data_IF_886071069512
#
_entry.id   IF_886071069512
#
_cell.length_a   1.000
_cell.length_b   1.000
_cell.length_c   1.000
_cell.angle_alpha   90.00
_cell.angle_beta   90.00
_cell.angle_gamma   90.00
#
_symmetry.space_group_name_H-M   'P 1'
#
loop_
_entity.id
_entity.type
_entity.pdbx_description
1 polymer ?
#
# COMPACT_ATOMS: atom_id res chain seq x y z
N UNK A 1 -12.11 -0.70 16.71
CA UNK A 1 -12.15 -1.55 15.43
C UNK A 1 -10.78 -1.55 15.07
N UNK A 2 -10.41 -2.56 14.42
CA UNK A 2 -8.98 -3.04 13.86
C UNK A 2 -9.61 -2.30 12.22
N UNK A 3 -8.20 -1.85 11.82
CA UNK A 3 -8.06 -1.13 10.96
C UNK A 3 -7.59 -2.19 9.83
N UNK A 4 -9.21 -2.49 8.55
CA UNK A 4 -8.92 -3.36 7.81
C UNK A 4 -9.35 -2.97 6.08
N UNK A 5 -8.54 -3.56 5.39
CA UNK A 5 -8.83 -3.10 4.10
C UNK A 5 -10.15 -3.30 3.74
N UNK A 6 -11.03 -2.51 3.11
CA UNK A 6 -11.97 -2.84 2.24
C UNK A 6 -12.19 -4.05 1.20
N UNK A 7 -13.45 -4.40 0.72
CA UNK A 7 -13.70 -4.90 -0.79
C UNK A 7 -13.99 -3.69 -0.99
N UNK A 8 -13.13 -3.57 -2.79
CA UNK A 8 -13.19 -2.70 -3.28
C UNK A 8 -14.00 -3.00 -4.89
N UNK A 9 -14.64 -4.17 -4.92
CA UNK A 9 -15.11 -4.81 -5.94
C UNK A 9 -16.66 -3.91 -6.23
N UNK A 10 -17.10 -3.64 -5.16
CA UNK A 10 -18.87 -2.61 -5.18
C UNK A 10 -17.92 -1.08 -5.82
N UNK A 11 -17.12 -0.56 -5.11
CA UNK A 11 -17.16 0.40 -5.52
C UNK A 11 -16.79 1.11 -6.35
N UNK A 12 -17.38 2.59 -7.16
CA UNK A 12 -17.40 2.92 -8.33
C UNK A 12 -16.39 4.65 -7.95
N UNK A 13 -15.87 4.74 -8.86
CA UNK A 13 -15.53 5.99 -8.73
C UNK A 13 -15.11 6.55 -10.42
N UNK A 14 -15.73 7.66 -11.15
CA UNK A 14 -15.56 8.57 -11.54
C UNK A 14 -14.14 9.48 -11.94
N UNK A 15 -13.35 9.43 -12.63
CA UNK A 15 -11.88 10.17 -13.07
C UNK A 15 -12.17 11.18 -13.81
N UNK A 16 -11.96 12.47 -13.88
CA UNK A 16 -12.21 13.48 -14.78
C UNK A 16 -10.40 14.50 -14.67
N UNK A 17 -10.00 14.53 -15.42
CA UNK A 17 -8.56 15.90 -15.72
C UNK A 17 -7.71 15.11 -16.49
N UNK A 18 -6.52 15.98 -16.12
CA UNK A 18 -5.84 15.82 -17.87
C UNK A 18 -5.42 14.87 -18.23
N UNK A 19 -5.71 14.05 -18.46
CA UNK A 19 -4.73 12.92 -19.29
C UNK A 19 -3.30 13.09 -20.25
N UNK A 20 -2.99 12.37 -19.69
CA UNK A 20 -1.11 12.03 -20.86
C UNK A 20 -0.92 10.69 -20.74
N UNK A 21 0.05 10.54 -22.07
CA UNK A 21 1.00 9.60 -22.05
C UNK A 21 2.43 9.78 -21.73
N UNK A 22 3.07 8.95 -20.79
CA UNK A 22 4.11 8.72 -20.47
C UNK A 22 4.93 7.80 -21.58
N UNK A 23 5.78 8.39 -22.43
CA UNK A 23 6.83 7.70 -23.54
C UNK A 23 8.38 7.31 -22.75
N UNK A 24 8.64 6.17 -22.84
CA UNK A 24 10.43 6.13 -22.47
C UNK A 24 10.41 5.07 -23.57
N UNK A 25 11.90 6.25 -24.48
CA UNK A 25 12.76 5.18 -25.04
C UNK A 25 14.14 5.00 -24.45
N UNK A 26 14.39 4.19 -24.81
CA UNK A 26 15.44 3.17 -23.90
C UNK A 26 16.45 2.78 -25.26
N UNK A 27 17.68 3.01 -25.01
CA UNK A 27 19.09 2.53 -26.15
C UNK A 27 20.45 3.40 -25.43
N UNK A 28 21.29 2.52 -25.88
CA UNK A 28 22.66 3.05 -25.91
C UNK A 28 23.03 4.36 -26.14
N UNK A 29 23.91 4.95 -25.70
CA UNK A 29 24.71 6.45 -26.16
C UNK A 29 25.90 6.08 -26.29
N UNK A 30 26.67 5.61 -27.23
CA UNK A 30 28.54 5.94 -27.51
C UNK A 30 28.29 6.45 -28.54
N UNK A 31 28.27 7.11 -29.18
CA UNK A 31 28.77 8.33 -29.95
C UNK A 31 28.12 9.69 -29.92
N UNK A 32 28.86 10.72 -30.43
CA UNK A 32 28.50 11.78 -30.70
C UNK A 32 28.29 12.21 -32.18
N UNK A 33 26.95 13.22 -32.32
CA UNK A 33 27.06 13.35 -33.75
C UNK A 33 27.66 14.52 -34.62
N UNK A 34 28.21 13.93 -35.66
CA UNK A 34 28.62 14.34 -36.50
C UNK A 34 28.19 15.75 -37.27
N UNK A 35 26.58 15.61 -36.89
CA UNK A 35 26.13 17.54 -37.07
C UNK A 35 26.02 18.26 -36.39
N UNK A 36 26.43 17.85 -34.99
CA UNK A 36 26.23 18.54 -33.91
C UNK A 36 26.72 18.02 -32.74
N UNK A 37 27.33 18.96 -31.93
CA UNK A 37 27.90 18.12 -30.05
C UNK A 37 26.78 17.74 -29.43
N UNK A 38 25.96 16.92 -29.91
CA UNK A 38 25.20 16.57 -28.90
C UNK A 38 25.16 14.59 -29.26
N UNK A 39 25.03 13.69 -28.13
CA UNK A 39 24.84 12.43 -28.25
C UNK A 39 23.63 11.97 -28.96
N UNK A 40 24.05 10.84 -29.68
CA UNK A 40 22.69 9.94 -30.27
C UNK A 40 22.77 8.75 -29.25
N UNK A 41 21.52 8.64 -29.52
CA UNK A 41 20.85 7.19 -28.58
C UNK A 41 20.22 6.43 -30.14
N UNK A 42 20.73 5.21 -29.99
CA UNK A 42 20.14 4.38 -30.45
C UNK A 42 19.15 3.45 -29.92
N UNK A 43 17.47 4.22 -30.47
CA UNK A 43 16.47 3.22 -29.61
C UNK A 43 16.59 1.87 -29.78
N UNK A 44 16.65 0.82 -28.88
CA UNK A 44 16.65 -0.56 -28.85
C UNK A 44 14.94 -1.04 -28.31
N UNK A 45 14.51 -0.30 -27.50
CA UNK A 45 12.88 -0.36 -27.26
C UNK A 45 12.11 0.43 -26.61
N UNK A 46 11.32 1.01 -26.31
CA UNK A 46 10.16 1.94 -26.00
C UNK A 46 9.04 1.14 -25.03
N UNK A 47 8.37 1.86 -24.17
CA UNK A 47 7.68 2.05 -23.12
C UNK A 47 6.46 2.88 -22.99
N UNK A 48 5.35 2.65 -22.78
CA UNK A 48 4.64 3.85 -22.59
C UNK A 48 3.42 3.48 -21.31
N UNK A 49 3.06 3.96 -20.60
CA UNK A 49 2.82 4.54 -19.25
C UNK A 49 1.54 5.65 -19.22
N UNK A 50 0.23 5.43 -18.84
CA UNK A 50 -0.70 6.48 -18.23
C UNK A 50 0.26 7.44 -17.24
N UNK A 51 -0.02 8.68 -17.71
CA UNK A 51 -0.26 9.48 -16.84
C UNK A 51 -1.06 10.56 -16.25
N UNK A 52 -1.21 11.52 -15.31
CA UNK A 52 -2.23 12.40 -14.76
C UNK A 52 -3.37 11.24 -14.57
N UNK A 53 -4.47 12.00 -14.87
CA UNK A 53 -5.84 11.32 -14.50
C UNK A 53 -5.65 10.03 -14.81
N UNK A 54 -5.19 9.85 -15.99
CA UNK A 54 -4.95 8.41 -16.48
C UNK A 54 -4.51 7.42 -15.68
N UNK A 55 -3.55 7.74 -15.08
CA UNK A 55 -2.43 7.33 -13.99
C UNK A 55 -3.41 6.72 -12.23
N UNK A 56 -4.25 7.82 -12.07
CA UNK A 56 -5.51 7.74 -11.24
C UNK A 56 -6.09 6.50 -11.55
N UNK A 57 -6.76 6.45 -12.45
CA UNK A 57 -7.71 6.24 -13.25
C UNK A 57 -6.99 4.04 -12.77
N UNK A 58 -5.90 3.68 -14.02
CA UNK A 58 -5.00 2.85 -13.59
C UNK A 58 -4.79 2.35 -12.09
N UNK A 59 -4.49 3.41 -11.14
CA UNK A 59 -4.26 2.49 -9.69
C UNK A 59 -5.57 2.37 -9.31
N UNK A 60 -7.02 2.51 -9.58
CA UNK A 60 -8.46 2.62 -9.23
C UNK A 60 -8.53 1.16 -9.87
N UNK A 61 -8.30 0.63 -10.75
CA UNK A 61 -8.61 -0.46 -11.38
C UNK A 61 -7.66 -1.46 -10.82
N UNK A 62 -6.40 -1.60 -10.45
CA UNK A 62 -5.86 -2.56 -9.96
C UNK A 62 -6.23 -2.60 -8.66
N UNK A 63 -6.44 -1.95 -7.68
CA UNK A 63 -7.77 -2.21 -6.43
C UNK A 63 -9.08 -3.04 -6.95
N UNK A 64 -9.28 -3.17 -8.03
CA UNK A 64 -10.41 -3.40 -8.50
C UNK A 64 -11.59 -2.63 -8.40
N UNK A 65 -11.37 -1.60 -8.04
CA UNK A 65 -12.81 -0.19 -8.83
C UNK A 65 -13.14 -0.19 -9.62
N UNK A 66 -14.32 -0.36 -9.90
CA UNK A 66 -15.38 0.28 -11.51
C UNK A 66 -14.68 1.40 -11.68
N UNK A 67 -14.15 1.50 -12.36
CA UNK A 67 -13.62 3.35 -12.96
C UNK A 67 -14.09 3.29 -13.91
N UNK A 68 -14.22 4.88 -14.32
CA UNK A 68 -14.90 5.57 -15.71
C UNK A 68 -13.65 6.52 -16.02
N UNK A 69 -12.87 6.74 -16.88
CA UNK A 69 -12.20 8.15 -16.77
C UNK A 69 -12.78 9.27 -18.16
N UNK A 70 -13.20 10.14 -17.95
CA UNK A 70 -13.02 11.15 -19.42
C UNK A 70 -11.47 12.20 -19.00
N UNK A 71 -11.32 12.41 -19.75
CA UNK A 71 -10.20 13.21 -20.77
C UNK A 71 -10.61 13.71 -21.68
N UNK A 72 -9.49 14.99 -22.36
CA UNK A 72 -9.30 15.94 -23.66
C UNK A 72 -8.30 15.09 -23.67
N UNK A 73 -8.07 14.93 -25.09
CA UNK A 73 -7.07 14.57 -26.06
C UNK A 73 -6.61 15.04 -27.28
N UNK A 74 -5.67 14.66 -28.43
CA UNK A 74 -5.81 15.01 -29.28
C UNK A 74 -6.33 13.55 -30.39
N UNK A 75 -6.67 13.81 -31.55
CA UNK A 75 -7.12 12.89 -32.75
C UNK A 75 -6.05 12.13 -33.23
N UNK A 76 -4.81 11.78 -32.29
CA UNK A 76 -3.65 11.26 -32.88
C UNK A 76 -3.09 10.02 -32.20
N UNK A 77 -2.12 9.71 -32.33
CA UNK A 77 -1.58 7.89 -32.38
C UNK A 77 -1.17 7.80 -30.88
N UNK A 78 -0.82 9.21 -30.23
CA UNK A 78 -0.59 8.92 -28.55
C UNK A 78 -2.44 8.16 -27.89
N UNK A 79 -3.24 9.00 -28.57
CA UNK A 79 -4.34 9.28 -27.87
C UNK A 79 -5.16 7.72 -28.21
N UNK A 80 -4.51 6.93 -29.23
CA UNK A 80 -5.12 5.27 -29.53
C UNK A 80 -4.10 4.77 -28.63
N UNK A 81 -2.91 4.91 -28.38
CA UNK A 81 -2.34 3.84 -27.73
C UNK A 81 -2.34 4.28 -26.25
N UNK A 82 -2.68 5.33 -25.65
CA UNK A 82 -3.55 5.56 -24.15
C UNK A 82 -4.81 4.77 -24.39
N UNK A 83 -5.66 4.87 -24.72
CA UNK A 83 -6.90 4.52 -24.89
C UNK A 83 -6.66 2.54 -25.00
N UNK A 84 -5.92 2.54 -25.64
CA UNK A 84 -5.71 0.89 -25.87
C UNK A 84 -4.80 0.32 -24.54
N UNK A 85 -4.00 1.30 -23.79
CA UNK A 85 -3.55 0.68 -22.85
C UNK A 85 -4.35 0.80 -21.42
N UNK A 86 -5.32 2.11 -21.30
CA UNK A 86 -6.01 1.98 -20.54
C UNK A 86 -7.45 0.71 -20.32
N UNK A 87 -7.29 0.59 -21.46
CA UNK A 87 -8.79 -0.90 -21.87
C UNK A 87 -8.36 -2.08 -21.42
N UNK A 88 -7.07 -2.64 -21.75
CA UNK A 88 -5.87 -3.39 -20.91
C UNK A 88 -5.92 -3.63 -19.59
N UNK A 89 -5.81 -2.34 -19.18
CA UNK A 89 -5.72 -2.57 -17.33
C UNK A 89 -6.75 -2.45 -16.88
N UNK A 90 -8.25 -2.48 -17.53
CA UNK A 90 -9.86 -2.89 -16.94
C UNK A 90 -10.75 -1.31 -16.79
N UNK A 91 -9.80 -0.43 -17.60
CA UNK A 91 -10.58 1.18 -17.24
C UNK A 91 -11.44 1.37 -18.39
N UNK A 92 -12.22 2.14 -18.01
CA UNK A 92 -13.83 2.39 -19.00
C UNK A 92 -13.20 3.64 -19.51
N UNK A 93 -12.80 4.15 -20.42
CA UNK A 93 -12.68 5.52 -20.33
C UNK A 93 -13.52 5.74 -21.81
N UNK A 94 -13.00 7.39 -21.99
CA UNK A 94 -13.92 8.27 -22.88
C UNK A 94 -13.33 9.41 -22.85
N UNK A 95 -12.79 9.41 -24.46
CA UNK A 95 -11.79 10.86 -24.51
C UNK A 95 -12.99 11.79 -25.37
N UNK A 96 -13.05 13.44 -25.24
CA UNK A 96 -12.80 14.55 -25.94
C UNK A 96 -12.17 14.42 -26.99
N UNK A 97 -12.06 13.91 -27.99
CA UNK A 97 -10.99 14.07 -28.98
C UNK A 97 -11.06 15.26 -29.59
N UNK A 98 -9.83 15.91 -29.76
CA UNK A 98 -9.61 17.35 -30.08
C UNK A 98 -8.76 17.32 -31.27
N UNK A 99 -8.88 17.88 -32.72
CA UNK A 99 -8.23 17.19 -34.05
C UNK A 99 -7.05 18.13 -34.03
N UNK A 100 -7.41 19.48 -33.52
CA UNK A 100 -6.40 20.78 -33.43
C UNK A 100 -5.16 21.04 -32.32
N UNK A 101 -5.29 20.12 -31.54
CA UNK A 101 -4.44 19.96 -30.50
C UNK A 101 -3.65 18.40 -30.11
N UNK A 102 -2.82 18.37 -29.76
CA UNK A 102 -1.92 17.31 -29.80
C UNK A 102 -2.61 16.44 -28.19
N UNK A 103 -2.12 15.41 -28.04
CA UNK A 103 -2.59 14.52 -26.72
C UNK A 103 -1.20 14.80 -26.31
N UNK A 104 -1.24 15.26 -24.82
CA UNK A 104 -0.56 15.25 -23.84
C UNK A 104 0.57 13.95 -24.00
N UNK A 105 1.81 14.66 -24.42
CA UNK A 105 3.13 13.48 -24.58
C UNK A 105 4.00 13.74 -23.43
N UNK A 106 4.65 12.84 -22.31
CA UNK A 106 5.78 13.18 -22.31
C UNK A 106 6.79 12.39 -22.24
N UNK A 107 7.87 12.44 -23.84
CA UNK A 107 8.87 11.57 -23.75
C UNK A 107 9.88 11.83 -23.42
N UNK A 108 10.87 10.87 -22.76
CA UNK A 108 11.69 10.46 -21.93
C UNK A 108 13.10 9.65 -23.04
N UNK A 109 14.06 10.09 -23.17
CA UNK A 109 15.19 9.44 -23.14
C UNK A 109 16.13 9.00 -22.40
N UNK A 110 16.18 7.33 -22.26
CA UNK A 110 17.00 7.02 -21.42
C UNK A 110 18.22 6.04 -21.79
N UNK A 111 19.52 6.03 -21.50
CA UNK A 111 20.56 5.49 -21.84
C UNK A 111 21.25 5.00 -19.93
N UNK A 112 21.60 3.45 -19.90
CA UNK A 112 22.17 3.14 -19.01
C UNK A 112 21.81 3.74 -17.32
N UNK A 113 20.04 3.73 -17.69
CA UNK A 113 20.08 4.31 -16.37
C UNK A 113 19.36 5.98 -16.40
N UNK A 114 19.98 6.38 -16.97
CA UNK A 114 20.38 7.63 -16.81
C UNK A 114 19.15 8.33 -17.60
N UNK A 115 18.09 9.47 -17.57
CA UNK A 115 17.46 10.15 -18.44
C UNK A 115 18.36 11.20 -18.60
N UNK A 116 18.68 11.62 -20.41
CA UNK A 116 19.30 11.92 -21.29
C UNK A 116 18.35 13.59 -21.57
N UNK A 117 16.88 13.14 -21.62
CA UNK A 117 16.06 14.35 -22.59
C UNK A 117 14.99 13.84 -22.01
N UNK A 118 14.07 14.89 -22.20
CA UNK A 118 12.51 14.81 -21.79
C UNK A 118 12.00 15.85 -23.09
N UNK A 119 11.24 15.09 -23.79
CA UNK A 119 10.27 16.19 -24.94
C UNK A 119 8.82 16.16 -24.00
N UNK A 120 8.08 17.61 -23.93
CA UNK A 120 6.80 17.63 -24.09
C UNK A 120 6.32 18.16 -25.08
N UNK A 121 4.87 17.30 -25.56
CA UNK A 121 4.51 17.29 -26.52
C UNK A 121 3.21 18.03 -26.15
N UNK A 122 2.26 19.57 -25.84
CA UNK A 122 1.24 19.74 -25.11
C UNK A 122 1.52 20.98 -26.14
N UNK A 123 0.29 21.65 -26.19
CA UNK A 123 0.09 23.04 -26.31
C UNK A 123 -0.81 23.78 -25.07
N UNK A 124 -0.01 25.30 -24.92
CA UNK A 124 -0.34 25.88 -23.70
C UNK A 124 -2.06 26.05 -23.47
N UNK A 125 -1.87 26.38 -22.03
CA UNK A 125 -3.39 26.24 -22.08
C UNK A 125 -4.11 27.44 -22.55
N UNK A 126 -5.54 27.32 -23.17
CA UNK A 126 -6.65 28.53 -23.76
C UNK A 126 -5.95 28.60 -25.23
N UNK A 127 -4.79 28.14 -25.71
CA UNK A 127 -5.11 27.47 -27.24
C UNK A 127 -6.24 26.85 -28.07
N UNK A 128 -6.60 25.76 -27.30
CA UNK A 128 -7.61 25.38 -27.73
C UNK A 128 -9.22 25.89 -26.93
N UNK A 129 -9.69 26.56 -28.25
CA UNK A 129 -11.42 26.97 -27.81
C UNK A 129 -12.14 26.35 -26.72
N UNK A 130 -12.13 26.48 -25.46
CA UNK A 130 -13.00 26.38 -24.95
C UNK A 130 -13.66 25.05 -24.21
N UNK A 131 -12.73 24.37 -24.56
CA UNK A 131 -12.81 22.94 -24.52
C UNK A 131 -13.00 22.60 -22.75
N UNK A 132 -14.04 21.69 -21.99
CA UNK A 132 -14.41 21.51 -20.73
C UNK A 132 -14.96 20.66 -20.73
N UNK A 133 -14.83 19.55 -19.54
CA UNK A 133 -15.02 17.89 -19.65
C UNK A 133 -16.33 18.62 -18.43
N UNK A 134 -16.71 19.78 -18.31
CA UNK A 134 -18.44 19.68 -17.12
C UNK A 134 -19.30 19.13 -17.72
N UNK A 135 -19.50 19.43 -18.82
CA UNK A 135 -21.26 18.61 -19.31
C UNK A 135 -20.96 17.40 -19.75
N UNK A 136 -19.74 16.96 -19.82
CA UNK A 136 -19.75 15.35 -20.35
C UNK A 136 -19.76 14.59 -19.04
N UNK A 137 -18.87 15.34 -17.78
CA UNK A 137 -18.84 15.01 -16.16
C UNK A 137 -20.40 14.98 -15.62
N UNK A 138 -21.11 16.26 -16.15
CA UNK A 138 -22.39 16.05 -14.95
C UNK A 138 -23.50 14.85 -16.16
N UNK A 139 -23.22 14.20 -17.43
CA UNK A 139 -23.53 13.91 -17.84
C UNK A 139 -23.40 11.79 -17.93
N UNK A 140 -22.26 11.78 -17.54
CA UNK A 140 -21.56 10.48 -16.69
C UNK A 140 -21.69 10.42 -15.01
N UNK A 141 -21.80 11.18 -14.35
CA UNK A 141 -22.24 10.94 -12.92
C UNK A 141 -22.82 9.52 -12.49
N UNK A 142 -22.09 9.09 -11.48
CA UNK A 142 -22.90 7.87 -11.09
C UNK A 142 -24.25 7.95 -10.44
N UNK A 143 -24.53 6.84 -10.01
CA UNK A 143 -25.78 6.93 -9.00
C UNK A 143 -25.50 6.96 -7.60
N UNK A 144 -23.94 6.12 -7.50
CA UNK A 144 -22.81 6.27 -6.40
C UNK A 144 -22.33 5.75 -6.26
N UNK A 145 -21.23 6.78 -5.64
CA UNK A 145 -19.61 6.72 -5.83
C UNK A 145 -19.09 7.66 -5.76
N UNK A 146 -17.11 7.83 -5.80
CA UNK A 146 -16.80 9.12 -5.68
C UNK A 146 -16.32 9.63 -7.29
N UNK A 147 -16.49 11.01 -7.19
CA UNK A 147 -15.80 11.41 -8.48
C UNK A 147 -14.31 12.09 -8.07
N UNK A 148 -13.17 12.12 -8.66
CA UNK A 148 -11.97 12.16 -8.78
C UNK A 148 -12.07 13.13 -9.94
N UNK A 149 -11.23 14.74 -9.61
CA UNK A 149 -10.54 15.44 -10.33
C UNK A 149 -8.93 15.89 -10.19
N UNK A 150 -8.63 15.13 -11.51
CA UNK A 150 -7.05 15.40 -11.13
C UNK A 150 -6.54 16.70 -12.29
N UNK A 151 -6.44 17.86 -11.81
CA UNK A 151 -5.38 18.83 -12.34
C UNK A 151 -4.48 18.63 -12.56
N UNK A 152 -3.95 19.17 -13.60
CA UNK A 152 -2.95 19.19 -13.80
C UNK A 152 -2.32 20.61 -14.55
N UNK A 153 -3.33 21.26 -14.62
CA UNK A 153 -3.65 22.99 -15.41
C UNK A 153 -3.33 22.60 -16.98
N UNK A 154 -3.59 21.42 -17.22
CA UNK A 154 -3.68 21.51 -18.85
C UNK A 154 -4.83 21.68 -19.95
N UNK A 155 -6.34 22.12 -19.01
CA UNK A 155 -7.55 23.09 -19.33
C UNK A 155 -8.75 22.28 -19.01
N UNK A 156 -8.40 20.40 -19.00
CA UNK A 156 -9.82 19.66 -18.66
C UNK A 156 -10.65 20.09 -18.06
N UNK A 157 -10.22 20.99 -17.02
CA UNK A 157 -10.79 20.97 -15.55
C UNK A 157 -10.99 22.53 -15.76
N UNK A 158 -11.34 23.76 -16.68
CA UNK A 158 -11.49 24.70 -16.62
C UNK A 158 -12.53 25.30 -16.11
N UNK A 159 -13.93 24.72 -16.12
CA UNK A 159 -14.53 25.18 -15.41
C UNK A 159 -15.05 23.88 -14.25
N UNK A 160 -14.51 23.67 -13.59
CA UNK A 160 -13.89 22.55 -12.31
C UNK A 160 -15.38 22.92 -10.92
N UNK A 161 -15.74 24.40 -11.38
CA UNK A 161 -16.66 24.80 -10.09
C UNK A 161 -18.10 23.99 -10.67
N UNK A 162 -18.25 23.97 -12.18
CA UNK A 162 -19.55 23.45 -12.33
C UNK A 162 -19.56 21.88 -12.38
N UNK A 163 -18.26 21.32 -12.34
CA UNK A 163 -18.26 19.91 -12.12
C UNK A 163 -18.70 19.55 -10.21
N UNK A 164 -17.96 20.57 -9.62
CA UNK A 164 -18.36 20.47 -8.16
C UNK A 164 -19.60 20.85 -7.95
N UNK A 165 -20.28 21.68 -8.52
CA UNK A 165 -21.66 21.79 -8.20
C UNK A 165 -22.61 20.93 -8.59
N UNK A 166 -22.65 19.73 -10.02
CA UNK A 166 -23.39 18.88 -10.48
C UNK A 166 -23.22 17.89 -9.48
N UNK A 167 -22.00 17.88 -8.58
CA UNK A 167 -21.90 16.49 -7.80
C UNK A 167 -22.53 16.63 -6.55
N UNK A 168 -22.12 17.74 -5.96
CA UNK A 168 -22.51 18.15 -4.87
C UNK A 168 -24.32 18.33 -5.29
N UNK A 169 -24.71 18.37 -6.09
CA UNK A 169 -26.52 18.33 -6.21
C UNK A 169 -27.10 17.26 -6.03
N UNK A 170 -26.12 16.12 -6.37
CA UNK A 170 -26.24 14.56 -6.28
C UNK A 170 -25.56 14.24 -4.79
N UNK A 171 -25.40 14.57 -4.41
CA UNK A 171 -24.26 14.15 -2.87
C UNK A 171 -23.35 13.21 -3.01
N UNK A 172 -22.57 13.67 -3.99
CA UNK A 172 -21.35 12.55 -4.74
C UNK A 172 -20.50 13.68 -3.78
N UNK A 173 -19.68 12.08 -3.25
CA UNK A 173 -18.44 13.06 -2.89
C UNK A 173 -16.93 13.37 -3.72
N UNK A 174 -16.59 14.76 -3.84
CA UNK A 174 -15.34 14.84 -4.87
C UNK A 174 -14.08 15.19 -4.30
N UNK A 175 -13.05 14.57 -4.62
CA UNK A 175 -11.41 14.13 -4.61
C UNK A 175 -11.23 15.21 -5.46
N UNK A 176 -10.05 16.08 -5.00
CA UNK A 176 -9.64 16.95 -5.93
C UNK A 176 -7.84 16.40 -5.56
N UNK A 177 -7.01 16.57 -6.90
CA UNK A 177 -5.61 16.43 -6.50
C UNK A 177 -5.44 18.03 -7.50
N UNK A 178 -5.25 19.21 -6.54
CA UNK A 178 -5.36 20.37 -7.12
C UNK A 178 -3.74 20.76 -7.93
N UNK A 179 -3.93 22.02 -8.58
CA UNK A 179 -2.77 22.19 -9.21
C UNK A 179 -3.18 23.77 -8.90
N UNK A 180 -1.34 24.34 -9.52
CA UNK A 180 -1.57 25.61 -9.12
C UNK A 180 -1.56 26.61 -7.84
N UNK A 181 -1.65 27.95 -8.06
CA UNK A 181 -1.76 28.76 -6.49
C UNK A 181 -2.74 29.13 -6.34
N UNK A 182 -4.29 28.73 -6.89
CA UNK A 182 -5.03 29.61 -6.40
C UNK A 182 -5.97 28.40 -6.30
N UNK A 183 -6.90 27.90 -4.79
CA UNK A 183 -7.47 27.04 -4.97
C UNK A 183 -8.95 26.84 -4.52
N UNK A 184 -8.97 28.40 -4.67
CA UNK A 184 -11.07 29.24 -4.86
C UNK A 184 -11.66 28.34 -5.50
N UNK A 185 -10.69 27.84 -6.98
CA UNK A 185 -11.91 27.20 -7.71
C UNK A 185 -12.08 25.90 -7.40
N UNK A 186 -11.51 25.60 -6.23
CA UNK A 186 -11.84 23.85 -6.17
C UNK A 186 -13.13 24.33 -4.48
N UNK A 187 -13.07 25.41 -4.36
CA UNK A 187 -14.54 25.54 -3.27
C UNK A 187 -15.64 24.53 -3.44
N UNK A 188 -15.87 24.13 -2.08
CA UNK A 188 -16.96 23.02 -1.97
C UNK A 188 -17.12 21.82 -2.28
N UNK A 189 -15.56 21.38 -2.80
CA UNK A 189 -15.10 19.85 -3.06
C UNK A 189 -15.27 19.33 -1.80
N UNK A 190 -15.37 17.84 -1.78
CA UNK A 190 -15.23 17.11 -0.55
C UNK A 190 -13.81 16.84 0.08
N UNK A 191 -12.88 16.71 -0.76
CA UNK A 191 -11.10 17.04 -0.17
C UNK A 191 -10.34 17.56 -1.18
N UNK A 192 -9.61 17.83 -0.74
CA UNK A 192 -8.40 18.23 -1.59
C UNK A 192 -7.44 17.50 -0.96
N UNK A 193 -6.10 17.01 -1.87
CA UNK A 193 -4.89 16.23 -1.76
C UNK A 193 -3.68 17.08 -2.21
N UNK A 194 -3.55 18.04 -1.84
CA UNK A 194 -2.25 19.12 -2.55
C UNK A 194 -1.11 18.49 -1.51
N UNK A 195 0.42 19.11 -2.25
CA UNK A 195 1.57 18.91 -2.03
C UNK A 195 1.94 19.92 -1.20
N UNK A 196 2.65 19.88 -0.28
CA UNK A 196 3.43 20.93 0.52
C UNK A 196 3.93 21.92 0.03
N UNK A 197 4.55 21.77 -1.21
CA UNK A 197 4.82 23.21 -1.78
C UNK A 197 3.77 23.88 -2.38
N UNK A 198 2.51 22.93 -3.30
CA UNK A 198 1.37 23.28 -3.54
C UNK A 198 0.70 24.53 -2.46
N UNK A 199 0.35 23.05 -1.44
CA UNK A 199 -0.33 23.79 0.02
C UNK A 199 0.42 26.02 0.77
N UNK A 200 1.87 25.42 0.45
CA UNK A 200 2.51 26.41 1.06
C UNK A 200 2.45 27.95 -0.27
N UNK A 201 2.49 27.51 -1.80
CA UNK A 201 1.81 28.64 -2.28
C UNK A 201 0.74 28.69 -2.39
N UNK A 202 -0.29 28.92 -1.58
CA UNK A 202 -1.55 29.25 -1.47
C UNK A 202 -1.52 29.87 -0.07
N UNK A 203 -0.61 29.44 1.04
CA UNK A 203 -1.16 29.55 2.50
C UNK A 203 0.12 30.77 3.05
N UNK A 204 1.37 30.58 2.26
CA UNK A 204 2.63 30.75 2.65
C UNK A 204 3.71 30.35 3.44
N UNK A 205 4.39 30.01 3.55
CA UNK A 205 5.45 29.22 4.00
C UNK A 205 5.21 28.55 5.53
N UNK A 206 5.29 27.27 6.21
CA UNK A 206 4.71 27.11 7.51
C UNK A 206 6.01 26.34 8.04
N UNK A 207 6.62 26.83 9.12
CA UNK A 207 7.51 26.92 9.80
C UNK A 207 7.73 26.08 10.59
N UNK A 208 6.21 24.93 11.06
CA UNK A 208 6.58 23.65 11.85
C UNK A 208 5.13 23.14 11.47
N UNK A 209 4.52 22.14 12.09
CA UNK A 209 3.50 21.07 12.00
C UNK A 209 2.32 22.22 12.80
N UNK A 210 2.49 23.00 13.95
CA UNK A 210 1.52 23.90 14.35
C UNK A 210 0.82 24.97 13.17
N UNK A 211 1.77 25.30 12.71
CA UNK A 211 1.49 26.53 11.84
C UNK A 211 0.50 25.91 10.31
N UNK A 212 1.60 24.40 9.87
CA UNK A 212 0.55 24.06 9.04
C UNK A 212 -0.75 23.44 9.12
N UNK A 213 -1.14 23.02 10.35
CA UNK A 213 -2.38 23.13 10.80
C UNK A 213 -3.13 23.93 11.06
N UNK A 214 -2.74 25.44 11.73
CA UNK A 214 -3.77 26.34 11.61
C UNK A 214 -3.92 26.57 10.62
N UNK A 215 -2.95 27.11 9.62
CA UNK A 215 -3.29 27.06 8.33
C UNK A 215 -3.65 26.23 7.25
N UNK A 216 -3.71 25.20 7.40
CA UNK A 216 -4.98 23.99 6.47
C UNK A 216 -6.19 24.01 7.29
N UNK A 217 -6.53 24.17 8.37
CA UNK A 217 -8.20 24.92 9.14
C UNK A 217 -8.63 25.86 8.37
N UNK A 218 -7.88 26.61 8.31
CA UNK A 218 -8.54 28.29 7.68
C UNK A 218 -8.81 28.04 6.41
N UNK A 219 -7.81 27.46 5.19
CA UNK A 219 -7.89 26.80 4.17
C UNK A 219 -8.98 26.36 4.18
N UNK A 220 -9.39 24.59 5.02
CA UNK A 220 -10.44 24.03 4.34
C UNK A 220 -11.61 24.66 4.81
N UNK A 221 -11.58 25.98 6.00
CA UNK A 221 -12.99 26.56 6.44
C UNK A 221 -13.32 27.43 4.99
N UNK A 222 -12.51 28.25 4.90
CA UNK A 222 -12.60 29.28 3.59
C UNK A 222 -12.90 28.62 2.22
N UNK A 223 -12.15 27.75 1.91
CA UNK A 223 -12.93 26.97 0.39
C UNK A 223 -14.01 25.95 1.24
N UNK A 224 -14.67 26.00 2.32
CA UNK A 224 -15.54 24.62 2.79
C UNK A 224 -15.26 23.38 2.49
N UNK A 225 -14.76 23.03 2.58
CA UNK A 225 -14.11 21.56 2.18
C UNK A 225 -14.82 20.24 3.32
N UNK A 226 -15.17 19.46 2.87
CA UNK A 226 -15.02 18.12 4.24
C UNK A 226 -14.14 18.09 5.00
N UNK A 227 -12.76 17.93 4.10
CA UNK A 227 -11.49 17.23 4.84
C UNK A 227 -9.89 17.92 4.28
N UNK A 228 -8.80 18.28 3.92
CA UNK A 228 -8.00 18.82 3.56
C UNK A 228 -7.04 17.11 4.02
N UNK A 229 -5.99 16.80 2.89
CA UNK A 229 -5.01 15.80 3.20
C UNK A 229 -3.90 16.30 2.35
N UNK A 230 -2.84 17.17 3.62
CA UNK A 230 -1.38 17.34 2.33
C UNK A 230 -0.34 16.15 2.45
N UNK A 231 0.10 16.13 1.30
CA UNK A 231 1.24 14.58 1.41
C UNK A 231 2.49 15.73 1.42
N UNK A 232 3.62 14.99 2.76
CA UNK A 232 4.54 16.14 2.92
C UNK A 232 5.90 15.02 2.67
N UNK A 233 5.72 14.07 1.36
CA UNK A 233 6.67 13.32 0.92
C UNK A 233 8.06 12.34 2.17
N UNK A 234 8.97 12.72 2.20
CA UNK A 234 9.31 11.57 3.30
C UNK A 234 9.09 11.88 4.95
N UNK A 235 8.24 13.18 5.12
CA UNK A 235 7.77 12.97 6.30
C UNK A 235 6.00 12.43 6.63
N UNK A 236 5.53 11.82 5.42
CA UNK A 236 4.42 10.70 5.19
C UNK A 236 3.25 12.02 4.95
N UNK A 237 2.18 12.27 5.67
CA UNK A 237 0.92 13.07 5.20
C UNK A 237 0.20 13.38 6.16
N UNK A 238 -0.47 14.49 6.34
CA UNK A 238 -1.73 15.14 7.43
C UNK A 238 -3.04 15.55 6.81
N UNK A 239 -3.32 14.77 7.40
CA UNK A 239 -5.28 14.72 7.81
C UNK A 239 -5.78 16.01 8.91
N UNK A 240 -6.28 17.05 7.96
CA UNK A 240 -7.01 18.20 8.82
C UNK A 240 -9.14 17.64 8.19
N UNK A 241 -9.70 16.82 9.14
CA UNK A 241 -10.76 17.01 9.16
C UNK A 241 -11.56 18.45 9.21
N UNK A 242 -12.82 17.85 9.43
CA UNK A 242 -13.88 18.73 9.60
C UNK A 242 -14.31 19.43 10.72
N UNK A 243 -14.00 18.13 11.69
CA UNK A 243 -14.34 17.86 12.99
C UNK A 243 -13.05 17.03 13.64
N UNK A 244 -12.90 17.91 15.00
CA UNK A 244 -11.25 16.65 15.39
C UNK A 244 -10.06 17.59 15.38
N UNK A 245 -9.04 17.07 15.86
CA UNK A 245 -7.82 17.31 15.79
C UNK A 245 -6.93 16.77 14.46
N UNK A 246 -6.22 17.50 13.86
CA UNK A 246 -5.33 16.98 12.59
C UNK A 246 -4.64 15.51 13.23
N UNK A 247 -4.61 14.62 12.11
CA UNK A 247 -4.11 13.07 12.38
C UNK A 247 -2.51 13.44 11.64
N UNK A 248 -1.69 13.02 11.95
CA UNK A 248 -0.44 13.01 11.08
C UNK A 248 -0.10 10.77 11.04
N UNK A 249 0.28 11.08 9.74
CA UNK A 249 0.93 10.10 9.15
C UNK A 249 1.96 10.01 8.96
N UNK A 250 2.79 9.32 9.88
CA UNK A 250 4.56 9.01 9.21
C UNK A 250 4.17 8.27 8.19
N UNK A 251 5.93 8.75 6.71
CA UNK A 251 6.12 7.85 5.87
C UNK A 251 6.00 6.03 6.29
N UNK A 252 5.41 5.25 5.69
CA UNK A 252 5.67 3.97 5.75
C UNK A 252 7.11 3.41 5.59
N UNK A 253 7.66 4.21 4.63
CA UNK A 253 9.16 3.72 4.53
C UNK A 253 10.28 4.63 4.14
N UNK A 254 11.33 4.03 4.44
CA UNK A 254 12.94 5.03 4.44
C UNK A 254 13.74 4.56 3.40
N UNK A 255 12.39 3.73 2.56
CA UNK A 255 13.88 3.24 1.31
C UNK A 255 13.18 3.51 -0.08
N UNK A 256 13.33 4.76 -0.65
CA UNK A 256 12.49 5.69 -2.08
C UNK A 256 13.39 5.38 -2.80
N UNK A 257 12.57 4.03 -4.14
CA UNK A 257 13.38 4.34 -5.37
C UNK A 257 12.99 5.50 -6.62
N UNK A 258 11.80 5.86 -6.72
CA UNK A 258 10.81 6.58 -7.30
C UNK A 258 9.55 7.30 -6.84
N UNK A 259 9.58 8.56 -6.79
CA UNK A 259 8.42 9.24 -6.09
C UNK A 259 7.40 9.56 -7.48
N UNK A 260 7.35 8.97 -8.06
CA UNK A 260 6.80 9.30 -10.04
C UNK A 260 5.71 8.68 -9.30
N UNK A 261 4.45 9.70 -9.77
CA UNK A 261 3.02 9.19 -9.87
C UNK A 261 2.64 8.49 -8.21
N UNK A 262 3.07 8.82 -7.23
CA UNK A 262 3.00 8.43 -5.65
C UNK A 262 1.87 9.57 -5.35
N UNK A 263 1.57 10.53 -5.73
CA UNK A 263 0.63 11.75 -5.95
C UNK A 263 -0.76 11.14 -6.00
N UNK A 264 -0.72 10.25 -7.58
CA UNK A 264 -1.89 10.04 -8.05
C UNK A 264 -2.36 8.90 -7.73
N UNK A 265 -1.24 7.75 -6.97
CA UNK A 265 -1.89 6.53 -6.16
C UNK A 265 -2.28 7.13 -4.62
N UNK A 266 -2.14 8.05 -3.98
CA UNK A 266 -2.83 8.63 -2.53
C UNK A 266 -4.11 9.15 -3.38
N UNK A 267 -4.17 9.88 -4.02
CA UNK A 267 -5.15 10.45 -4.54
C UNK A 267 -6.27 9.02 -5.10
N UNK A 268 -5.96 8.42 -5.65
CA UNK A 268 -6.53 7.14 -6.00
C UNK A 268 -7.05 6.04 -4.96
N UNK A 269 -6.02 5.93 -4.17
CA UNK A 269 -6.50 5.23 -2.96
C UNK A 269 -7.26 5.66 -1.72
N UNK A 270 -7.12 7.17 -1.41
CA UNK A 270 -7.79 8.10 -1.02
C UNK A 270 -9.49 7.77 -1.39
N UNK A 271 -10.02 8.33 -2.77
CA UNK A 271 -11.20 7.92 -3.63
C UNK A 271 -11.74 6.62 -3.21
N UNK A 272 -11.06 5.42 -3.57
CA UNK A 272 -11.11 4.40 -3.67
C UNK A 272 -11.93 4.06 -2.21
N UNK A 273 -10.89 4.23 -0.57
CA UNK A 273 -11.31 4.41 0.56
C UNK A 273 -12.87 4.98 0.60
N UNK A 274 -13.19 5.78 0.49
CA UNK A 274 -13.95 6.78 0.53
C UNK A 274 -15.52 5.84 -0.06
N UNK A 275 -15.15 5.67 -1.32
CA UNK A 275 -16.09 4.42 -2.26
C UNK A 275 -16.43 3.41 -1.67
N UNK A 276 -15.75 2.61 -1.07
CA UNK A 276 -15.81 1.62 -0.25
C UNK A 276 -16.35 2.03 1.20
N UNK A 277 -16.93 3.22 1.61
CA UNK A 277 -17.57 3.77 2.89
C UNK A 277 -16.87 3.88 4.28
N UNK A 278 -15.38 3.89 3.58
CA UNK A 278 -14.33 4.29 4.93
C UNK A 278 -14.47 5.47 5.38
N UNK A 279 -13.75 5.88 6.48
CA UNK A 279 -13.63 7.02 7.05
C UNK A 279 -12.64 7.67 6.29
N UNK A 280 -12.78 8.82 6.34
CA UNK A 280 -11.91 9.91 5.70
C UNK A 280 -10.56 9.75 6.90
N UNK A 281 -10.08 9.24 7.40
CA UNK A 281 -9.06 9.06 8.51
C UNK A 281 -8.23 7.85 7.99
N UNK A 282 -9.31 6.32 7.82
CA UNK A 282 -8.81 5.42 7.15
C UNK A 282 -8.80 5.16 5.92
N UNK A 283 -9.38 6.24 4.97
CA UNK A 283 -9.07 6.51 3.45
C UNK A 283 -7.65 7.30 3.44
N UNK A 284 -7.42 7.42 4.37
CA UNK A 284 -5.44 8.22 4.44
C UNK A 284 -5.08 7.84 4.76
N UNK A 285 -4.96 6.74 5.66
CA UNK A 285 -4.44 5.34 6.51
C UNK A 285 -3.99 4.29 5.07
N UNK A 286 -5.13 4.03 4.72
CA UNK A 286 -4.42 3.26 3.36
C UNK A 286 -4.27 3.89 2.35
N UNK A 287 -4.24 5.23 1.64
CA UNK A 287 -3.42 6.35 1.06
C UNK A 287 -2.08 5.95 1.37
N UNK A 288 -1.72 6.32 2.58
CA UNK A 288 -0.33 6.25 3.06
C UNK A 288 0.43 5.21 2.93
N UNK A 289 -0.21 4.03 3.18
CA UNK A 289 0.44 2.85 3.23
C UNK A 289 0.47 2.54 1.69
N UNK A 290 -0.13 3.00 0.66
CA UNK A 290 -0.12 2.75 -0.79
C UNK A 290 0.92 3.74 -1.33
N UNK A 291 1.77 4.26 -1.10
CA UNK A 291 2.10 5.62 -1.25
C UNK A 291 3.46 4.34 -0.82
N UNK A 292 3.55 4.58 0.39
CA UNK A 292 4.93 3.53 0.55
C UNK A 292 5.36 2.20 -0.08
N UNK A 293 4.42 1.47 -0.46
CA UNK A 293 4.82 0.56 -1.48
C UNK A 293 4.80 0.89 -3.10
N UNK A 294 4.29 1.90 -3.72
CA UNK A 294 4.64 2.56 -4.62
C UNK A 294 6.11 3.36 -5.27
N UNK A 295 6.67 3.99 -4.00
CA UNK A 295 7.91 4.51 -3.90
C UNK A 295 9.07 4.02 -3.69
N UNK A 296 8.62 2.83 -3.50
CA UNK A 296 9.80 1.36 -3.42
C UNK A 296 9.55 0.61 -4.91
N UNK A 297 8.62 0.89 -5.77
CA UNK A 297 9.09 0.40 -7.04
C UNK A 297 9.12 1.49 -8.12
N UNK A 298 10.06 1.03 -9.28
CA UNK A 298 10.83 1.57 -10.33
C UNK A 298 9.57 1.99 -11.60
N UNK A 299 9.99 3.81 -11.38
CA UNK A 299 8.93 4.46 -12.26
C UNK A 299 7.62 4.26 -11.54
N UNK A 300 6.72 4.99 -12.64
CA UNK A 300 4.79 4.95 -12.27
C UNK A 300 4.46 3.27 -12.51
N UNK A 301 4.30 2.77 -10.85
CA UNK A 301 3.69 1.80 -10.48
C UNK A 301 2.11 1.87 -9.80
N UNK A 302 1.61 1.10 -9.86
CA UNK A 302 0.49 1.01 -9.40
C UNK A 302 0.29 -0.52 -8.21
N UNK A 303 -0.93 -0.23 -7.25
CA UNK A 303 -0.93 -1.25 -5.90
C UNK A 303 -2.38 -2.00 -6.00
N UNK A 304 -1.80 -3.06 -6.05
CA UNK A 304 -3.03 -4.06 -5.81
C UNK A 304 -3.95 -4.49 -4.33
N UNK A 305 -4.92 -4.60 -4.43
CA UNK A 305 -5.45 -4.87 -3.21
C UNK A 305 -4.64 -6.05 -2.25
N UNK A 306 -4.25 -6.88 -3.00
CA UNK A 306 -3.76 -8.37 -2.12
C UNK A 306 -2.50 -7.42 -1.86
N UNK A 307 -1.98 -6.35 -2.75
CA UNK A 307 -0.36 -5.65 -2.06
C UNK A 307 -0.84 -5.10 -0.86
N UNK A 308 -1.62 -4.33 -0.69
CA UNK A 308 -2.08 -3.49 0.40
C UNK A 308 -2.60 -4.54 1.79
N UNK A 309 -3.34 -5.87 1.29
CA UNK A 309 -3.57 -6.85 2.38
C UNK A 309 -2.54 -7.21 2.93
N UNK A 310 -1.16 -6.92 2.46
CA UNK A 310 0.00 -7.77 2.66
C UNK A 310 0.68 -6.92 3.19
N UNK A 311 0.91 -5.69 3.26
CA UNK A 311 1.44 -4.65 3.95
C UNK A 311 0.39 -4.45 4.92
N UNK A 312 -0.62 -4.22 4.61
CA UNK A 312 -1.57 -4.21 6.01
C UNK A 312 -1.37 -4.89 6.95
N UNK A 313 -0.88 -6.42 7.20
CA UNK A 313 -0.84 -7.36 7.48
C UNK A 313 0.98 -7.10 8.36
N UNK A 314 1.34 -7.07 7.45
CA UNK A 314 3.16 -6.38 7.65
C UNK A 314 2.79 -5.38 8.57
N UNK A 315 2.00 -4.28 8.27
CA UNK A 315 2.31 -3.01 9.29
C UNK A 315 1.07 -2.55 10.79
N UNK A 316 0.47 -3.70 10.61
CA UNK A 316 -0.98 -3.70 11.61
C UNK A 316 0.21 -4.06 13.05
N UNK A 317 0.79 -4.63 13.00
CA UNK A 317 2.17 -4.71 14.17
C UNK A 317 3.45 -5.01 13.49
N UNK A 318 4.70 -4.35 13.21
CA UNK A 318 5.77 -4.24 13.11
C UNK A 318 6.65 -5.45 12.17
N UNK A 319 5.71 -5.74 11.28
CA UNK A 319 6.31 -7.47 10.78
C UNK A 319 6.53 -8.19 11.31
N UNK A 320 6.37 -8.39 12.45
CA UNK A 320 6.76 -9.35 13.86
C UNK A 320 5.52 -9.76 14.73
N UNK A 321 4.58 -10.37 14.71
CA UNK A 321 3.63 -10.68 15.65
C UNK A 321 3.99 -11.28 17.01
N UNK A 322 4.04 -10.59 17.71
CA UNK A 322 4.13 -11.10 19.24
C UNK A 322 3.06 -10.73 19.43
N UNK A 323 2.01 -11.99 19.55
CA UNK A 323 0.29 -11.55 20.51
C UNK A 323 0.23 -12.12 21.39
N UNK A 324 -0.80 -11.76 22.38
CA UNK A 324 -1.16 -12.34 23.73
C UNK A 324 -1.86 -13.72 23.05
N UNK A 325 -2.37 -14.49 24.36
CA UNK A 325 -3.35 -15.29 23.62
C UNK A 325 -4.50 -15.07 23.07
N UNK A 326 -5.45 -14.15 23.82
CA UNK A 326 -6.63 -13.55 22.99
C UNK A 326 -6.73 -13.14 21.68
N UNK A 327 -5.74 -12.16 21.17
CA UNK A 327 -5.52 -11.81 20.10
C UNK A 327 -5.02 -13.13 18.90
N UNK A 328 -4.25 -14.36 19.64
CA UNK A 328 -3.74 -15.16 18.63
C UNK A 328 -4.90 -16.36 18.23
N UNK A 329 -6.06 -16.23 19.11
CA UNK A 329 -7.30 -17.04 18.86
C UNK A 329 -7.90 -16.41 17.76
N UNK A 330 -8.34 -15.09 17.57
CA UNK A 330 -8.71 -14.01 17.23
C UNK A 330 -8.01 -14.26 15.55
N UNK A 331 -6.86 -14.25 15.00
CA UNK A 331 -6.15 -14.00 14.51
C UNK A 331 -6.49 -15.30 13.54
N UNK A 332 -5.97 -17.02 14.14
CA UNK A 332 -5.88 -18.36 13.96
C UNK A 332 -7.22 -18.42 12.96
N UNK A 333 -8.70 -18.22 14.01
CA UNK A 333 -9.66 -18.09 13.80
C UNK A 333 -9.93 -17.16 12.03
N UNK A 334 -9.90 -15.85 11.88
CA UNK A 334 -9.82 -15.70 10.94
C UNK A 334 -9.06 -15.84 9.82
N UNK A 335 -7.81 -16.35 9.72
CA UNK A 335 -7.13 -16.99 8.81
C UNK A 335 -7.89 -18.16 8.32
N UNK A 336 -8.53 -18.83 9.41
CA UNK A 336 -9.18 -20.54 8.80
C UNK A 336 -10.35 -19.99 8.35
N UNK A 337 -11.09 -18.88 8.49
CA UNK A 337 -12.08 -18.01 7.99
C UNK A 337 -11.64 -17.88 6.36
N UNK A 338 -10.77 -17.71 5.95
CA UNK A 338 -10.08 -17.12 4.82
C UNK A 338 -9.39 -18.65 4.05
N UNK A 339 -9.71 -19.58 4.76
CA UNK A 339 -9.49 -21.17 3.75
C UNK A 339 -7.68 -20.88 4.11
N UNK A 340 -7.32 -20.32 4.79
CA UNK A 340 -5.88 -20.56 5.29
C UNK A 340 -5.27 -21.45 5.94
N UNK A 341 -4.46 -22.21 5.96
CA UNK A 341 -4.08 -23.46 7.01
C UNK A 341 -3.35 -22.69 7.80
N UNK A 342 -2.93 -23.11 9.14
CA UNK A 342 -2.46 -22.69 10.20
C UNK A 342 -1.89 -24.13 10.74
N UNK A 343 -0.23 -23.72 10.72
CA UNK A 343 0.13 -24.47 11.60
C UNK A 343 0.91 -24.22 12.77
N UNK A 344 0.70 -25.07 13.53
CA UNK A 344 1.34 -24.39 15.42
C UNK A 344 2.38 -25.20 15.52
N UNK A 345 3.36 -24.68 16.14
CA UNK A 345 4.73 -25.52 17.50
C UNK A 345 4.95 -24.43 18.26
N UNK A 346 5.73 -25.80 19.17
CA UNK A 346 6.22 -24.93 20.67
C UNK A 346 7.39 -25.37 21.35
N UNK A 347 8.35 -24.57 22.03
CA UNK A 347 9.13 -24.45 22.45
C UNK A 347 9.61 -23.92 23.17
N UNK A 348 10.63 -23.94 23.72
CA UNK A 348 11.72 -22.67 24.40
C UNK A 348 12.45 -22.34 23.82
N UNK A 349 13.40 -22.48 22.31
CA UNK A 349 13.88 -21.27 21.61
C UNK A 349 15.05 -20.71 22.78
N UNK A 350 15.78 -21.06 23.43
CA UNK A 350 16.29 -20.38 24.89
C UNK A 350 17.48 -19.73 23.97
N UNK A 351 18.38 -20.88 23.20
CA UNK A 351 19.02 -20.07 22.15
C UNK A 351 19.11 -20.56 20.83
N UNK A 352 18.54 -19.97 19.59
CA UNK A 352 18.47 -20.17 17.96
C UNK A 352 19.64 -20.54 17.70
N UNK A 353 19.63 -22.01 16.74
CA UNK A 353 20.64 -22.71 16.17
C UNK A 353 20.03 -22.73 14.53
N UNK A 354 20.70 -23.28 13.39
CA UNK A 354 20.49 -23.57 12.04
C UNK A 354 19.18 -24.95 12.16
N UNK A 355 19.22 -25.48 12.96
CA UNK A 355 18.36 -26.64 13.13
C UNK A 355 17.16 -26.13 13.21
N UNK A 356 16.78 -25.41 14.64
CA UNK A 356 15.57 -24.84 14.80
C UNK A 356 15.33 -23.83 13.55
N UNK A 357 15.42 -23.33 12.65
CA UNK A 357 15.32 -22.09 11.37
C UNK A 357 14.88 -23.38 10.40
N UNK A 358 15.86 -24.21 10.40
CA UNK A 358 15.48 -25.65 9.30
C UNK A 358 13.89 -26.24 9.53
N UNK A 359 14.35 -26.61 11.11
CA UNK A 359 12.37 -27.06 11.50
C UNK A 359 11.37 -26.27 11.22
N UNK A 360 11.49 -24.50 11.40
CA UNK A 360 10.62 -23.74 11.29
C UNK A 360 10.03 -23.74 9.95
N UNK A 361 11.00 -24.00 9.22
CA UNK A 361 11.04 -23.74 7.32
C UNK A 361 10.52 -25.08 7.28
N UNK A 362 10.27 -26.24 7.67
CA UNK A 362 9.80 -27.24 7.33
C UNK A 362 8.28 -27.43 7.78
N UNK A 363 7.82 -26.88 9.31
CA UNK A 363 6.89 -26.70 9.50
C UNK A 363 5.77 -25.62 8.96
N UNK A 364 6.74 -24.44 8.49
CA UNK A 364 5.76 -23.64 7.68
C UNK A 364 5.47 -24.12 6.31
N UNK A 365 6.21 -24.92 5.79
CA UNK A 365 5.75 -25.78 4.58
C UNK A 365 4.66 -26.33 4.50
N UNK A 366 3.60 -26.66 5.67
CA UNK A 366 2.51 -27.69 6.28
C UNK A 366 1.19 -26.58 5.82
N UNK A 367 1.51 -25.32 5.86
CA UNK A 367 0.42 -24.78 5.79
C UNK A 367 0.75 -23.16 5.29
N UNK A 368 0.05 -22.20 5.35
CA UNK A 368 -0.14 -20.63 4.97
C UNK A 368 0.20 -19.86 6.32
N UNK A 369 0.38 -20.27 7.14
CA UNK A 369 0.86 -19.41 8.62
C UNK A 369 0.95 -20.46 9.85
N UNK A 370 2.44 -20.14 10.02
CA UNK A 370 3.26 -20.80 11.35
C UNK A 370 2.79 -20.32 12.82
N UNK A 371 2.39 -20.69 13.29
CA UNK A 371 2.49 -20.07 15.25
C UNK A 371 3.71 -20.54 15.47
N UNK A 372 4.32 -19.98 16.55
CA UNK A 372 5.31 -20.47 17.33
C UNK A 372 4.70 -20.06 18.64
N UNK A 373 4.24 -21.25 19.73
CA UNK A 373 4.04 -20.80 20.73
C UNK A 373 5.88 -20.80 22.08
N UNK A 374 5.49 -20.02 22.53
CA UNK A 374 6.91 -20.09 23.39
C UNK A 374 6.59 -20.00 25.01
N UNK A 375 7.47 -21.11 26.20
CA UNK A 375 7.57 -21.39 27.13
C UNK A 375 7.88 -19.62 27.39
N UNK A 376 7.29 -19.29 28.61
CA UNK A 376 7.77 -18.18 29.58
C UNK A 376 9.55 -18.40 30.09
N UNK A 377 9.91 -17.64 30.70
CA UNK A 377 10.80 -17.33 31.40
C UNK A 377 10.87 -18.76 32.87
N UNK A 378 9.82 -18.45 33.60
CA UNK A 378 9.52 -19.58 34.59
C UNK A 378 9.29 -20.89 33.82
N UNK A 379 8.56 -21.21 32.93
CA UNK A 379 8.01 -22.16 32.42
C UNK A 379 9.55 -23.17 32.00
N UNK A 380 10.35 -22.27 31.87
CA UNK A 380 11.79 -22.82 30.96
C UNK A 380 12.64 -23.05 32.31
N UNK A 381 12.27 -22.39 33.57
CA UNK A 381 13.38 -22.98 34.47
C UNK A 381 13.14 -23.82 35.12
N UNK A 382 11.47 -24.46 35.30
CA UNK A 382 11.42 -25.40 35.67
C UNK A 382 10.88 -26.98 34.73
N UNK A 383 11.52 -26.66 33.42
CA UNK A 383 11.67 -27.67 32.61
C UNK A 383 13.23 -27.86 32.69
N UNK A 384 13.92 -26.78 32.71
CA UNK A 384 15.39 -27.18 32.29
C UNK A 384 16.13 -26.57 33.14
N UNK A 385 15.83 -26.34 34.27
CA UNK A 385 16.45 -26.44 35.91
C UNK A 385 17.22 -24.90 36.18
N UNK A 386 17.70 -24.67 37.06
CA UNK A 386 18.10 -22.90 37.29
C UNK A 386 19.15 -22.63 36.64
N UNK A 387 19.28 -21.19 36.26
CA UNK A 387 20.29 -21.07 34.68
C UNK A 387 19.82 -20.72 33.75
N UNK A 388 18.54 -21.48 33.49
CA UNK A 388 17.91 -21.44 31.94
C UNK A 388 16.53 -20.70 32.47
N UNK A 389 15.93 -19.84 31.35
CA UNK A 389 17.03 -19.46 29.94
C UNK A 389 17.79 -18.54 30.15
N UNK A 390 18.74 -18.56 29.21
CA UNK A 390 19.71 -18.10 28.81
C UNK A 390 19.44 -16.18 28.58
N UNK A 391 18.26 -16.00 27.78
CA UNK A 391 18.47 -15.58 26.55
C UNK A 391 16.26 -15.10 27.43
N UNK A 392 16.57 -13.69 28.10
CA UNK A 392 14.58 -13.60 28.02
C UNK A 392 13.68 -14.18 27.65
N UNK A 393 12.30 -14.28 28.02
CA UNK A 393 11.24 -14.47 26.87
C UNK A 393 11.33 -13.31 25.56
N UNK A 394 11.24 -12.21 26.26
CA UNK A 394 10.99 -10.92 24.73
C UNK A 394 12.11 -10.70 23.80
N UNK A 395 13.44 -11.60 24.23
CA UNK A 395 14.52 -11.45 23.37
C UNK A 395 14.19 -12.73 22.31
N UNK A 396 13.77 -14.28 23.32
CA UNK A 396 13.32 -15.08 21.95
C UNK A 396 12.28 -14.73 21.15
N UNK A 397 11.18 -14.33 21.53
CA UNK A 397 9.79 -14.10 21.17
C UNK A 397 10.47 -13.00 19.90
N UNK A 398 11.33 -12.01 19.95
CA UNK A 398 11.77 -10.92 19.05
C UNK A 398 12.27 -11.84 18.02
N UNK A 399 13.61 -12.67 18.45
CA UNK A 399 14.06 -13.24 17.42
C UNK A 399 13.66 -14.27 16.54
N UNK A 400 12.41 -15.02 16.73
CA UNK A 400 11.49 -16.31 16.34
C UNK A 400 10.54 -15.29 15.57
N UNK A 401 10.25 -14.10 15.77
CA UNK A 401 9.23 -13.20 15.15
C UNK A 401 9.84 -12.53 13.61
N UNK A 402 11.37 -12.82 13.79
CA UNK A 402 12.44 -11.83 13.09
C UNK A 402 12.65 -13.08 11.80
N UNK A 403 12.22 -14.34 11.55
CA UNK A 403 12.53 -15.54 11.09
C UNK A 403 11.36 -15.54 9.80
N UNK A 404 12.17 -15.31 8.42
CA UNK A 404 10.85 -15.44 7.59
C UNK A 404 9.49 -16.50 7.66
N UNK A 405 10.02 -17.73 8.45
CA UNK A 405 8.90 -18.76 8.17
C UNK A 405 7.57 -18.60 9.44
N UNK A 406 8.15 -17.48 10.35
CA UNK A 406 7.00 -17.68 11.45
C UNK A 406 6.25 -16.02 11.16
N UNK A 407 5.29 -16.93 11.32
CA UNK A 407 3.95 -15.38 10.99
C UNK A 407 3.68 -14.69 12.72
N UNK A 408 3.20 -16.03 13.57
CA UNK A 408 3.03 -15.04 14.68
C UNK A 408 3.81 -15.98 16.21
N UNK A 409 4.04 -15.06 16.89
CA UNK A 409 4.79 -16.02 18.42
C UNK A 409 3.83 -15.60 19.35
N UNK A 410 3.51 -16.42 19.93
CA UNK A 410 2.79 -15.90 21.42
C UNK A 410 3.60 -17.11 22.86
N UNK A 411 3.51 -16.06 23.74
CA UNK A 411 3.95 -16.60 24.98
C UNK A 411 2.89 -17.92 25.60
N UNK A 412 3.28 -18.57 26.68
CA UNK A 412 2.50 -19.82 27.43
C UNK A 412 3.42 -19.84 28.61
N UNK A 413 2.57 -19.69 29.59
CA UNK A 413 3.29 -20.01 31.38
C UNK A 413 3.25 -21.28 31.83
N UNK A 414 1.95 -21.92 31.23
CA UNK A 414 1.87 -23.33 31.49
C UNK A 414 3.04 -24.58 31.22
N UNK A 415 3.03 -25.60 31.92
CA UNK A 415 4.16 -26.32 32.02
C UNK A 415 3.67 -27.29 30.90
N UNK A 416 2.99 -27.23 29.87
CA UNK A 416 2.50 -27.38 28.64
C UNK A 416 1.65 -26.58 27.57
N UNK A 417 1.78 -26.70 26.29
CA UNK A 417 0.94 -25.83 25.79
C UNK A 417 -0.55 -25.90 25.70
N UNK A 418 -1.19 -27.43 25.91
CA UNK A 418 -2.22 -28.21 25.91
C UNK A 418 -3.18 -27.01 26.12
N UNK A 419 -3.27 -25.77 26.92
CA UNK A 419 -4.11 -25.25 27.15
C UNK A 419 -4.44 -24.27 25.66
N UNK A 420 -3.33 -23.70 25.59
CA UNK A 420 -3.06 -23.10 24.50
C UNK A 420 -3.40 -23.51 22.63
N UNK A 421 -3.06 -24.60 22.58
CA UNK A 421 -3.61 -25.17 21.55
C UNK A 421 -5.03 -25.57 21.67
N UNK A 422 -5.87 -25.96 22.80
CA UNK A 422 -7.19 -26.07 22.63
C UNK A 422 -7.87 -24.95 22.11
N UNK A 423 -7.46 -23.95 23.07
CA UNK A 423 -7.90 -22.24 22.44
C UNK A 423 -8.04 -22.01 21.26
N UNK A 424 -6.82 -22.19 20.21
CA UNK A 424 -6.02 -21.99 18.96
C UNK A 424 -6.91 -22.99 18.12
N UNK A 425 -6.78 -24.13 18.59
CA UNK A 425 -6.75 -25.30 17.44
C UNK A 425 -6.91 -25.09 16.21
N UNK A 426 -5.35 -25.02 16.23
CA UNK A 426 -4.74 -25.04 14.25
C UNK A 426 -4.93 -26.45 13.71
N UNK A 427 -4.79 -26.18 12.59
CA UNK A 427 -5.20 -27.55 11.60
C UNK A 427 -3.92 -28.28 11.48
N UNK A 428 -2.58 -27.85 11.74
CA UNK A 428 -1.57 -28.89 11.65
C UNK A 428 -1.08 -28.50 12.86
N UNK A 429 -0.83 -29.30 14.20
CA UNK A 429 -0.02 -29.39 14.87
C UNK A 429 1.28 -29.79 14.94
N UNK A 430 2.47 -29.14 15.00
CA UNK A 430 3.99 -29.73 14.62
C UNK A 430 4.60 -29.96 15.69
N UNK A 431 5.41 -31.11 16.39
CA UNK A 431 6.47 -31.21 16.89
C UNK A 431 7.87 -31.51 16.71
N UNK A 432 9.03 -31.38 17.07
CA UNK A 432 10.70 -31.97 16.79
C UNK A 432 10.73 -32.77 17.15
N UNK A 433 11.42 -33.74 16.68
CA UNK A 433 11.55 -35.00 17.84
C UNK A 433 11.07 -36.16 17.28
N UNK A 434 11.91 -37.39 18.42
CA UNK A 434 11.01 -38.51 18.50
C UNK A 434 9.64 -38.88 19.25
N UNK A 435 8.97 -38.24 19.51
CA UNK A 435 7.46 -38.29 19.94
C UNK A 435 6.20 -39.29 19.70
N UNK A 436 6.11 -39.72 20.26
CA UNK A 436 4.87 -40.92 19.93
C UNK A 436 3.25 -39.68 19.36
N UNK A 437 2.67 -39.46 18.50
CA UNK A 437 1.35 -38.73 18.55
C UNK A 437 0.59 -38.55 19.49
N UNK A 438 0.31 -39.63 20.60
CA UNK A 438 -0.50 -40.25 21.45
C UNK A 438 0.19 -38.77 22.91
N UNK A 439 1.78 -38.71 22.87
CA UNK A 439 2.03 -38.08 23.80
C UNK A 439 2.31 -36.44 23.55
N UNK A 440 1.82 -36.21 22.40
CA UNK A 440 2.07 -34.65 21.93
C UNK A 440 0.53 -33.82 22.73
N UNK A 441 1.22 -32.70 23.73
CA UNK A 441 0.00 -31.96 24.53
C UNK A 441 -0.49 -31.44 23.62
N UNK A 442 -1.83 -31.39 23.80
CA UNK A 442 -2.91 -30.84 22.65
C UNK A 442 -3.11 -31.63 21.32
N UNK A 443 -2.70 -32.54 20.87
CA UNK A 443 -2.80 -33.40 20.05
C UNK A 443 -3.81 -33.83 19.78
N UNK A 444 -4.61 -34.69 21.11
CA UNK A 444 -6.10 -35.12 21.21
C UNK A 444 -7.10 -34.17 20.37
N UNK A 445 -6.72 -32.90 21.19
CA UNK A 445 -7.65 -31.50 20.69
C UNK A 445 -7.80 -31.35 19.17
N UNK A 446 -6.53 -31.37 18.70
CA UNK A 446 -6.62 -30.48 17.42
C UNK A 446 -7.05 -31.97 16.10
N UNK A 447 -7.08 -33.17 16.55
CA UNK A 447 -7.14 -34.53 15.46
C UNK A 447 -8.83 -34.42 16.20
N UNK A 448 -9.02 -34.40 17.40
CA UNK A 448 -10.79 -34.32 17.40
C UNK A 448 -11.51 -33.29 16.95
N UNK A 449 -10.67 -32.06 16.43
CA UNK A 449 -10.98 -30.94 15.85
C UNK A 449 -10.87 -31.06 14.11
N UNK A 450 -10.24 -32.08 13.85
CA UNK A 450 -10.47 -32.26 12.07
C UNK A 450 -8.89 -32.01 11.23
N UNK A 451 -8.30 -31.78 12.27
CA UNK A 451 -7.00 -31.33 12.47
C UNK A 451 -5.73 -32.29 12.22
N UNK A 452 -4.17 -32.21 11.81
CA UNK A 452 -3.47 -33.19 12.09
C UNK A 452 -2.31 -32.72 12.86
N UNK A 453 -1.66 -33.89 13.19
CA UNK A 453 -0.33 -33.94 14.04
C UNK A 453 1.02 -34.67 13.72
N UNK A 454 1.83 -33.79 12.99
CA UNK A 454 3.40 -34.52 12.64
C UNK A 454 4.22 -34.18 13.50
N UNK A 455 4.82 -34.96 13.59
CA UNK A 455 6.36 -35.05 14.02
C UNK A 455 7.13 -34.90 12.82
N UNK A 456 8.31 -33.90 13.10
CA UNK A 456 9.23 -33.68 12.18
C UNK A 456 10.87 -33.94 12.52
N UNK A 457 11.69 -34.85 12.14
CA UNK A 457 12.88 -34.98 12.37
C UNK A 457 13.77 -33.85 13.04
N UNK A 458 14.53 -33.83 13.94
CA UNK A 458 15.50 -32.48 14.19
C UNK A 458 16.71 -33.06 13.61
N UNK A 459 17.19 -32.13 13.22
CA UNK A 459 19.09 -32.13 12.76
C UNK A 459 19.82 -32.84 13.57
N UNK A 460 20.50 -33.75 12.99
CA UNK A 460 21.60 -34.49 13.77
C UNK A 460 22.41 -33.44 14.70
N UNK A 461 23.13 -33.63 15.56
CA UNK A 461 24.29 -33.11 15.95
C UNK A 461 24.09 -31.38 16.05
N UNK A 462 22.95 -31.16 16.35
CA UNK A 462 23.19 -29.37 16.64
C UNK A 462 21.64 -28.98 18.06
N UNK A 463 22.55 -28.95 19.04
CA UNK A 463 21.23 -28.91 19.98
C UNK A 463 21.62 -27.66 21.32
N UNK A 464 21.14 -27.00 21.46
CA UNK A 464 21.18 -25.80 22.53
C UNK A 464 21.81 -26.20 23.60
N UNK A 465 21.91 -27.42 24.03
CA UNK A 465 22.60 -28.13 25.20
C UNK A 465 24.04 -27.96 24.69
N UNK A 466 24.68 -28.81 23.51
CA UNK A 466 25.67 -28.53 22.96
C UNK A 466 26.62 -27.67 22.84
N UNK A 467 25.99 -26.72 22.83
CA UNK A 467 26.32 -25.20 22.41
C UNK A 467 26.95 -24.63 23.63
N UNK A 468 25.96 -24.17 25.03
CA UNK A 468 26.15 -24.11 26.40
C UNK A 468 27.68 -24.95 26.92
N UNK A 469 27.57 -26.49 26.98
CA UNK A 469 28.84 -27.10 26.96
C UNK A 469 29.98 -26.77 26.27
N UNK A 470 29.70 -26.37 25.15
CA UNK A 470 31.17 -26.01 24.13
C UNK A 470 31.60 -24.22 24.44
N UNK A 471 30.91 -23.63 25.18
CA UNK A 471 31.20 -22.19 25.95
C UNK A 471 31.75 -22.60 27.27
N UNK A 472 31.27 -23.70 28.21
CA UNK A 472 31.53 -23.72 29.08
C UNK A 472 33.17 -24.55 29.19
N UNK A 473 33.67 -25.41 28.42
CA UNK A 473 34.64 -25.86 28.11
C UNK A 473 35.88 -25.02 27.39
N UNK A 474 35.69 -23.93 27.35
CA UNK A 474 36.49 -22.64 27.02
C UNK A 474 36.72 -21.99 28.04
#
# INVERSE_FOLDING_TARGET
MAFSIPSFSAARVLVAGDVMLDRYWFGPCSRISPEAPVPVVRVTSNQERAGGAANVAVNLASLGVKTRLLGITGDDDASYSLQSLLAHQGVDCEFMRMPDIPTITKLRVISRNQQLLRMDFEEPPGSGQGASLDQQVAAALPEDGVVVLSDYAKGALSNVQEIIAACRARDLPVVVDPKGSDFSRYAGATALTPNLAEFEAVVGSCEDLQQLEEKGRALRQQLGLGFLLLTRSGEGMTLIPENGKAIHLPAETREVYDVTGAGDTVVAVLAAGIAAGQSPENAAKLANLAAGLVVRKLGVASVSADELRTALHRHGKGGRELVDRGSLETLVRDAQTRGERVVMTNGCFDILHAGHVAYLEEAKALGDRLVVAVNDDASVTRLKGAGRPINPLADRMSVLAGLAAVDWVAPFSEDTPAQLIEAVLPDVLVKGGDYRIEDIAGGQSVLANGGEVKVLPLMDGRSTSRIIESIRDQ
#
